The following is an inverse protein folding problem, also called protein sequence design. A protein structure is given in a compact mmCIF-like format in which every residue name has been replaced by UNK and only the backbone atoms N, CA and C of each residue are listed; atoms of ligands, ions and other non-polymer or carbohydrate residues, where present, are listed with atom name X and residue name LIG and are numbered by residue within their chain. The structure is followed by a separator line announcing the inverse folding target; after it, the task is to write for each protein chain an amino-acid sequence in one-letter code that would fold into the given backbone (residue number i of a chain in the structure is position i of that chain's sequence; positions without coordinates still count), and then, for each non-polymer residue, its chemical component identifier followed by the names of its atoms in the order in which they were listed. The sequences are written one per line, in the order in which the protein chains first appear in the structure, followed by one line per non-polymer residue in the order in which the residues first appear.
data_IF_138065490857
#
_entry.id   IF_138065490857
#
_cell.length_a   1.000
_cell.length_b   1.000
_cell.length_c   1.000
_cell.angle_alpha   90.00
_cell.angle_beta   90.00
_cell.angle_gamma   90.00
#
_symmetry.space_group_name_H-M   'P 1'
#
loop_
_entity.id
_entity.type
_entity.pdbx_description
1 polymer ?
#
# COMPACT_ATOMS: atom_id res chain seq x y z
N UNK A 1 0.22 24.83 -21.38
CA UNK A 1 0.39 24.58 -20.68
C UNK A 1 -0.76 23.83 -19.75
N UNK A 2 -0.80 22.60 -19.69
CA UNK A 2 -1.51 21.36 -19.39
C UNK A 2 -2.15 21.60 -17.98
N UNK A 3 -3.15 22.12 -17.46
CA UNK A 3 -3.91 22.13 -15.96
C UNK A 3 -3.96 20.60 -15.11
N UNK A 4 -3.52 20.56 -14.25
CA UNK A 4 -3.73 19.63 -13.35
C UNK A 4 -4.68 19.39 -12.85
N UNK A 5 -5.19 18.13 -12.83
CA UNK A 5 -6.53 17.55 -12.51
C UNK A 5 -6.53 17.63 -11.04
N UNK A 6 -7.71 17.92 -10.74
CA UNK A 6 -7.60 17.59 -9.03
C UNK A 6 -7.40 16.46 -8.56
N UNK A 7 -7.45 15.04 -8.96
CA UNK A 7 -7.19 13.91 -7.95
C UNK A 7 -5.53 13.85 -8.35
N UNK A 8 -5.02 14.56 -9.27
CA UNK A 8 -3.33 14.92 -9.03
C UNK A 8 -2.97 15.40 -8.00
N UNK A 9 -3.43 16.66 -7.73
CA UNK A 9 -3.23 17.51 -6.55
C UNK A 9 -3.80 16.87 -5.16
N UNK A 10 -4.37 15.73 -5.07
CA UNK A 10 -4.56 15.10 -3.69
C UNK A 10 -3.90 13.86 -3.20
N UNK A 11 -3.24 14.15 -3.84
CA UNK A 11 -1.75 13.08 -3.92
C UNK A 11 -2.21 11.72 -2.82
N UNK A 12 -3.29 10.84 -3.51
CA UNK A 12 -3.51 10.17 -2.95
C UNK A 12 -2.83 9.13 -2.50
N UNK A 13 -2.15 9.14 -2.87
CA UNK A 13 -0.73 7.59 -3.06
C UNK A 13 0.02 7.95 -1.88
N UNK A 14 0.22 9.07 -1.19
CA UNK A 14 1.01 9.43 0.00
C UNK A 14 1.31 8.11 1.10
N UNK A 15 0.40 7.21 1.45
CA UNK A 15 0.82 6.42 2.27
C UNK A 15 1.91 5.51 1.26
N UNK A 16 1.90 5.28 0.03
CA UNK A 16 2.59 3.83 -0.77
C UNK A 16 4.47 4.50 -0.34
N UNK A 17 4.38 5.84 -0.57
CA UNK A 17 5.30 6.65 -0.41
C UNK A 17 5.92 6.75 1.16
N UNK A 18 5.18 6.47 2.16
CA UNK A 18 5.66 6.59 3.25
C UNK A 18 5.93 5.38 3.54
N UNK A 19 5.47 4.34 3.42
CA UNK A 19 5.25 2.84 3.66
C UNK A 19 6.60 2.23 3.20
N UNK A 20 6.71 2.35 1.66
CA UNK A 20 8.05 2.17 1.15
C UNK A 20 9.02 2.68 1.12
N UNK A 21 9.91 2.47 1.80
CA UNK A 21 10.93 2.96 2.23
C UNK A 21 12.04 3.29 0.97
N UNK A 22 12.75 2.58 0.04
CA UNK A 22 13.20 2.54 -1.20
C UNK A 22 12.04 3.44 -2.22
N UNK A 23 13.17 4.74 -2.67
CA UNK A 23 12.60 5.25 -3.43
C UNK A 23 12.78 4.64 -5.33
N UNK A 24 12.57 5.01 -6.50
CA UNK A 24 12.72 4.78 -7.74
C UNK A 24 14.51 4.68 -8.28
N UNK A 25 15.66 5.40 -7.13
CA UNK A 25 16.82 5.60 -7.57
C UNK A 25 16.77 4.71 -6.84
N UNK A 26 16.95 4.55 -5.53
CA UNK A 26 17.22 3.38 -4.65
C UNK A 26 16.93 1.95 -5.17
N UNK A 27 15.81 1.58 -5.52
CA UNK A 27 15.65 0.53 -6.39
C UNK A 27 16.29 0.54 -7.33
N UNK A 28 16.35 1.24 -8.60
CA UNK A 28 17.47 0.83 -9.32
C UNK A 28 19.21 0.51 -9.19
N UNK A 29 19.42 1.17 -7.85
CA UNK A 29 20.48 0.97 -7.33
C UNK A 29 20.37 -0.72 -7.00
N UNK A 30 19.79 -1.11 -6.08
CA UNK A 30 19.47 -2.53 -5.70
C UNK A 30 19.62 -3.52 -6.70
N UNK A 31 18.51 -3.45 -8.05
CA UNK A 31 18.17 -4.00 -9.11
C UNK A 31 19.66 -4.41 -10.09
N UNK A 32 20.49 -2.94 -9.57
CA UNK A 32 22.13 -3.24 -10.61
C UNK A 32 22.90 -4.30 -9.63
N UNK A 33 22.83 -4.41 -8.18
CA UNK A 33 23.40 -4.42 -7.49
C UNK A 33 22.99 -6.33 -7.42
N UNK A 34 21.96 -6.62 -7.76
CA UNK A 34 21.41 -7.92 -7.84
C UNK A 34 21.33 -9.04 -9.46
N UNK A 35 21.98 -7.53 -10.28
CA UNK A 35 22.07 -8.10 -11.45
C UNK A 35 20.84 -8.52 -12.23
N UNK A 36 19.53 -8.12 -12.14
CA UNK A 36 18.55 -7.76 -12.91
C UNK A 36 17.95 -6.34 -13.13
N UNK A 37 17.19 -6.34 -14.16
CA UNK A 37 16.88 -5.39 -15.41
C UNK A 37 15.49 -4.48 -14.87
N UNK A 38 14.47 -5.22 -13.57
CA UNK A 38 13.28 -4.80 -13.28
C UNK A 38 12.78 -5.50 -11.83
N UNK A 39 11.92 -5.13 -11.23
CA UNK A 39 11.43 -5.65 -10.60
C UNK A 39 10.53 -6.76 -10.89
N UNK A 40 9.84 -6.69 -11.49
CA UNK A 40 8.94 -8.00 -12.30
C UNK A 40 10.45 -9.22 -12.80
N UNK A 41 11.68 -8.50 -13.04
CA UNK A 41 12.55 -9.36 -13.34
C UNK A 41 13.01 -10.29 -12.37
N UNK A 42 13.02 -9.55 -11.30
CA UNK A 42 13.45 -9.66 -9.79
C UNK A 42 12.40 -11.48 -9.59
N UNK A 43 10.88 -10.76 -9.57
CA UNK A 43 9.95 -11.74 -8.97
C UNK A 43 9.73 -13.17 -9.89
N UNK A 44 9.80 -13.30 -11.28
CA UNK A 44 9.98 -14.30 -12.35
C UNK A 44 11.14 -15.43 -11.97
N UNK A 45 12.18 -14.75 -11.53
CA UNK A 45 13.63 -15.20 -11.29
C UNK A 45 13.46 -15.83 -9.57
N UNK A 46 12.50 -15.46 -8.89
CA UNK A 46 12.20 -16.08 -7.64
C UNK A 46 11.34 -16.55 -6.92
N UNK A 47 9.90 -16.75 -7.57
CA UNK A 47 8.71 -17.16 -7.30
C UNK A 47 8.35 -18.32 -8.17
N UNK A 48 8.85 -19.62 -8.24
CA UNK A 48 8.24 -20.15 -9.08
C UNK A 48 6.97 -19.80 -9.98
N UNK A 49 6.74 -19.66 -11.02
CA UNK A 49 5.51 -19.42 -12.08
C UNK A 49 4.01 -20.72 -11.36
N UNK A 50 4.20 -21.77 -11.43
CA UNK A 50 3.48 -22.91 -11.00
C UNK A 50 2.45 -22.20 -9.77
N UNK A 51 3.39 -21.51 -9.16
CA UNK A 51 2.70 -21.38 -7.34
C UNK A 51 2.00 -19.66 -7.00
N UNK A 52 2.44 -18.93 -8.67
CA UNK A 52 2.20 -17.17 -8.64
C UNK A 52 0.37 -17.45 -8.99
N UNK A 53 0.21 -16.24 -8.42
CA UNK A 53 -1.45 -15.69 -8.53
C UNK A 53 -1.12 -14.33 -9.44
N UNK A 54 -1.51 -14.56 -10.68
CA UNK A 54 -1.51 -13.45 -11.12
C UNK A 54 -2.78 -12.53 -11.15
N UNK A 55 -3.67 -13.01 -10.45
CA UNK A 55 -4.86 -11.96 -10.86
C UNK A 55 -4.44 -11.03 -9.32
N UNK A 56 -4.93 -9.61 -9.65
CA UNK A 56 -4.94 -8.61 -8.52
C UNK A 56 -6.01 -9.19 -7.63
N UNK A 57 -5.35 -8.73 -6.08
CA UNK A 57 -5.80 -8.67 -5.12
C UNK A 57 -7.38 -8.12 -4.97
N UNK A 58 -8.49 -8.83 -5.04
CA UNK A 58 -9.69 -8.49 -4.98
C UNK A 58 -10.15 -8.10 -3.20
N UNK A 59 -9.93 -6.93 -3.10
CA UNK A 59 -9.00 -6.21 -1.60
C UNK A 59 -9.61 -4.74 -1.64
N UNK A 60 -10.75 -4.39 -2.78
CA UNK A 60 -11.79 -3.40 -3.30
C UNK A 60 -10.47 -1.91 -3.31
N UNK A 61 -11.02 -0.73 -3.50
CA UNK A 61 -9.96 0.44 -3.81
C UNK A 61 -9.59 1.02 -2.15
N UNK A 62 -8.01 1.76 -2.92
CA UNK A 62 -7.55 1.76 -1.76
C UNK A 62 -8.11 3.41 -1.01
N UNK A 63 -7.76 3.64 0.26
CA UNK A 63 -8.24 4.63 0.62
C UNK A 63 -6.80 5.51 1.37
N UNK A 64 -7.27 7.51 0.84
CA UNK A 64 -5.93 8.07 1.84
C UNK A 64 -5.39 7.73 2.71
N UNK A 65 -4.43 7.50 3.77
CA UNK A 65 -4.13 7.79 4.97
C UNK A 65 -5.17 8.76 6.17
N UNK A 66 -5.11 9.89 5.61
CA UNK A 66 -6.45 10.51 6.28
C UNK A 66 -8.29 9.83 6.12
N UNK A 67 -7.83 9.15 5.14
CA UNK A 67 -9.43 8.75 4.86
C UNK A 67 -9.64 7.62 5.86
N UNK A 68 -8.66 6.87 6.08
CA UNK A 68 -8.65 5.60 6.50
C UNK A 68 -8.52 5.50 8.16
N UNK A 69 -7.84 6.68 8.53
CA UNK A 69 -8.17 7.17 9.88
C UNK A 69 -9.66 7.75 9.88
N UNK A 70 -10.66 8.34 8.99
CA UNK A 70 -11.51 9.03 9.20
C UNK A 70 -12.83 7.66 9.46
N UNK A 71 -12.48 7.11 8.33
CA UNK A 71 -13.29 5.36 8.16
C UNK A 71 -13.07 4.63 9.62
N UNK A 72 -12.05 4.51 9.99
CA UNK A 72 -12.22 3.80 11.72
C UNK A 72 -12.57 4.50 12.96
N UNK A 73 -12.60 5.63 12.71
CA UNK A 73 -12.87 6.48 13.76
C UNK A 73 -14.45 5.90 13.67
N UNK A 74 -15.10 6.32 12.23
CA UNK A 74 -16.86 5.80 12.48
C UNK A 74 -16.85 4.60 12.62
N UNK A 75 -16.37 3.62 12.66
CA UNK A 75 -16.23 1.82 12.90
C UNK A 75 -16.45 2.28 14.70
N UNK A 76 -15.37 2.24 14.54
CA UNK A 76 -15.20 2.75 16.40
C UNK A 76 -16.11 3.13 17.35
N UNK A 77 -16.68 4.55 16.76
CA UNK A 77 -17.85 4.60 17.06
C UNK A 77 -19.15 4.02 17.26
N UNK A 78 -19.36 2.80 16.94
CA UNK A 78 -20.35 1.89 16.81
C UNK A 78 -19.86 0.69 18.14
N UNK A 79 -19.02 1.22 19.18
CA UNK A 79 -18.29 0.55 19.95
C UNK A 79 -19.16 0.76 21.39
N UNK A 80 -19.82 0.12 22.29
CA UNK A 80 -19.71 0.61 23.67
C UNK A 80 -18.88 0.61 24.61
N UNK A 81 -18.23 1.25 25.38
CA UNK A 81 -17.60 1.36 26.35
C UNK A 81 -18.00 1.21 27.63
N UNK A 82 -17.88 0.28 28.37
CA UNK A 82 -18.32 -0.36 29.32
C UNK A 82 -17.36 -0.53 30.42
N UNK A 83 -17.71 -0.16 31.79
CA UNK A 83 -16.79 -0.66 33.03
C UNK A 83 -17.42 -2.11 32.82
N UNK A 84 -16.58 -2.78 32.64
CA UNK A 84 -16.09 -3.99 32.78
C UNK A 84 -15.93 -4.99 33.77
N UNK A 85 -16.83 -5.45 34.68
CA UNK A 85 -16.57 -6.35 35.85
C UNK A 85 -16.53 -7.99 35.31
N UNK A 86 -16.09 -8.33 34.55
CA UNK A 86 -15.43 -9.65 33.85
C UNK A 86 -14.83 -10.53 34.02
N UNK A 87 -13.87 -10.13 35.28
CA UNK A 87 -13.01 -10.59 36.38
C UNK A 87 -11.79 -10.99 35.26
N UNK A 88 -11.57 -12.25 35.17
CA UNK A 88 -10.75 -13.20 34.43
C UNK A 88 -9.15 -12.45 34.21
#
# INVERSE_FOLDING_TARGET
MTRETLDQLEARDDFIRRHIGPNDADVRTMLKTVGVASVEELIDNTVPAAIRDDTPLAIGNDKTERGTISYLRKMAGRNQVFASMIGM
#
